data_IF_824407090793
#
_entry.id   IF_824407090793
#
_cell.length_a   1.000
_cell.length_b   1.000
_cell.length_c   1.000
_cell.angle_alpha   90.00
_cell.angle_beta   90.00
_cell.angle_gamma   90.00
#
_symmetry.space_group_name_H-M   'P 1'
#
loop_
_entity.id
_entity.type
_entity.pdbx_description
1 polymer ?
#
# COMPACT_ATOMS: atom_id res chain seq x y z
N UNK A 1 20.02 -1.59 -2.83
CA UNK A 1 20.65 -1.30 -4.35
C UNK A 1 21.52 -0.53 -4.45
N UNK A 2 22.94 -0.88 -4.50
CA UNK A 2 23.87 -0.28 -5.12
C UNK A 2 23.51 0.49 -6.26
N UNK A 3 23.86 1.99 -5.95
CA UNK A 3 24.08 3.41 -7.11
C UNK A 3 24.66 2.70 -8.54
N UNK A 4 24.15 2.78 -9.56
CA UNK A 4 25.06 2.38 -10.38
C UNK A 4 26.17 3.15 -11.03
N UNK A 5 27.27 3.05 -10.74
CA UNK A 5 28.29 4.18 -11.04
C UNK A 5 28.80 3.84 -12.64
N UNK A 6 29.75 4.64 -12.69
CA UNK A 6 30.39 4.78 -13.81
C UNK A 6 31.19 3.22 -14.07
N UNK A 7 32.30 3.06 -13.15
CA UNK A 7 32.85 1.71 -12.56
C UNK A 7 31.74 0.58 -12.52
N UNK A 8 30.69 0.90 -12.27
CA UNK A 8 30.12 -0.76 -12.23
C UNK A 8 29.77 -0.79 -13.58
N UNK A 9 29.38 -0.16 -14.89
CA UNK A 9 29.07 -0.12 -15.72
C UNK A 9 30.18 -0.92 -16.96
N UNK A 10 31.54 0.05 -16.18
CA UNK A 10 33.30 -0.71 -16.74
C UNK A 10 33.04 -2.30 -16.31
N UNK A 11 33.16 -2.42 -15.23
CA UNK A 11 33.16 -3.30 -14.41
C UNK A 11 32.74 -4.68 -15.13
N UNK A 12 31.08 -4.38 -15.38
CA UNK A 12 30.09 -5.41 -15.97
C UNK A 12 30.82 -5.59 -17.75
N UNK A 13 30.83 -4.33 -18.43
CA UNK A 13 31.93 -4.86 -19.78
C UNK A 13 33.23 -5.71 -19.36
N UNK A 14 34.22 -5.80 -18.43
CA UNK A 14 34.89 -6.34 -18.37
C UNK A 14 34.75 -7.49 -17.62
N UNK A 15 33.68 -7.71 -16.78
CA UNK A 15 33.33 -9.23 -16.52
C UNK A 15 32.52 -10.15 -17.78
N UNK A 16 31.57 -9.72 -18.32
CA UNK A 16 31.54 -10.15 -20.06
C UNK A 16 32.91 -10.43 -20.59
N UNK A 17 33.81 -9.72 -20.43
CA UNK A 17 34.85 -10.16 -21.17
C UNK A 17 35.72 -11.36 -20.79
N UNK A 18 36.07 -11.06 -19.37
CA UNK A 18 36.80 -12.38 -18.97
C UNK A 18 35.59 -13.74 -18.84
N UNK A 19 34.67 -13.39 -18.81
CA UNK A 19 33.48 -14.90 -18.89
C UNK A 19 33.74 -15.33 -20.00
N UNK A 20 34.00 -14.62 -21.54
CA UNK A 20 34.34 -15.07 -22.80
C UNK A 20 35.84 -15.50 -23.14
N UNK A 21 36.78 -15.16 -21.97
CA UNK A 21 37.93 -15.32 -22.20
C UNK A 21 38.55 -16.82 -21.96
N UNK A 22 39.11 -17.49 -22.55
CA UNK A 22 39.84 -18.85 -22.74
C UNK A 22 40.41 -18.95 -22.06
N UNK A 23 41.03 -17.98 -20.71
CA UNK A 23 42.05 -18.42 -19.52
C UNK A 23 41.51 -16.83 -18.34
N UNK A 24 40.35 -18.01 -17.97
CA UNK A 24 39.78 -16.93 -17.01
C UNK A 24 40.61 -16.65 -15.41
N UNK A 25 41.47 -15.72 -15.44
CA UNK A 25 42.46 -15.40 -14.29
C UNK A 25 41.70 -14.98 -12.86
N UNK A 26 42.12 -15.57 -11.97
CA UNK A 26 41.04 -15.40 -10.57
C UNK A 26 41.46 -14.02 -10.32
N UNK A 27 42.96 -13.34 -10.20
CA UNK A 27 42.89 -11.89 -9.66
C UNK A 27 42.08 -10.90 -10.01
N UNK A 28 41.91 -11.14 -11.86
CA UNK A 28 41.46 -10.32 -12.64
C UNK A 28 39.88 -10.48 -12.40
N UNK A 29 39.47 -11.42 -11.99
CA UNK A 29 37.90 -11.43 -11.71
C UNK A 29 37.41 -11.19 -10.53
N UNK A 30 38.59 -10.96 -9.25
CA UNK A 30 38.54 -10.40 -8.20
C UNK A 30 38.03 -9.14 -7.77
N UNK A 31 39.24 -8.33 -9.09
CA UNK A 31 39.27 -6.98 -8.98
C UNK A 31 38.02 -6.47 -9.83
N UNK A 32 38.00 -7.16 -10.72
CA UNK A 32 36.58 -6.73 -11.86
C UNK A 32 35.34 -6.56 -10.35
N UNK A 33 35.10 -7.64 -9.77
CA UNK A 33 33.72 -7.62 -8.63
C UNK A 33 34.34 -6.48 -7.90
N UNK A 34 35.46 -6.07 -7.28
CA UNK A 34 35.71 -5.40 -5.98
C UNK A 34 35.87 -3.88 -6.52
N UNK A 35 36.39 -3.84 -8.19
CA UNK A 35 35.84 -2.46 -8.65
C UNK A 35 33.91 -2.24 -9.17
N UNK A 36 33.45 -3.15 -8.87
CA UNK A 36 31.95 -2.99 -9.43
C UNK A 36 31.26 -2.44 -8.01
N UNK A 37 31.81 -2.28 -7.20
CA UNK A 37 30.90 -2.31 -5.78
C UNK A 37 29.68 -3.15 -5.51
N UNK A 38 29.84 -4.18 -6.39
CA UNK A 38 28.79 -5.24 -6.26
C UNK A 38 28.93 -6.35 -4.93
N UNK A 39 28.08 -6.39 -3.86
CA UNK A 39 28.59 -7.16 -2.61
C UNK A 39 29.96 -7.30 -2.11
N UNK A 40 30.70 -6.01 -2.18
CA UNK A 40 32.18 -5.61 -1.50
C UNK A 40 32.13 -6.83 -0.58
N UNK A 41 31.57 -7.25 0.29
CA UNK A 41 32.11 -8.25 1.39
C UNK A 41 32.55 -10.02 0.71
N UNK A 42 31.54 -10.03 -0.67
CA UNK A 42 31.74 -11.23 -1.42
C UNK A 42 33.52 -11.16 -1.60
N UNK A 43 33.77 -9.68 -2.47
CA UNK A 43 35.10 -9.65 -3.03
C UNK A 43 36.06 -9.67 -2.22
N UNK A 44 35.62 -9.56 -1.26
CA UNK A 44 36.58 -8.88 0.13
C UNK A 44 37.34 -10.56 0.47
N UNK A 45 36.16 -11.17 1.09
CA UNK A 45 36.25 -12.78 1.63
C UNK A 45 36.66 -13.77 -0.11
N UNK A 46 36.57 -13.21 -1.01
CA UNK A 46 37.37 -14.25 -2.09
C UNK A 46 38.65 -14.09 -2.71
N UNK A 47 38.76 -12.42 -2.40
CA UNK A 47 40.56 -12.08 -2.10
C UNK A 47 41.32 -12.71 -1.15
N UNK A 48 40.65 -12.69 0.42
CA UNK A 48 41.35 -13.29 1.53
C UNK A 48 41.50 -14.54 1.31
N UNK A 49 40.74 -15.80 0.93
CA UNK A 49 40.40 -17.04 0.78
C UNK A 49 41.64 -17.12 -0.95
N UNK A 50 41.57 -16.78 -0.90
CA UNK A 50 42.37 -17.43 -2.75
C UNK A 50 41.86 -18.29 -3.89
N UNK A 51 43.09 -18.73 -5.04
CA UNK A 51 42.50 -18.96 -6.23
C UNK A 51 42.53 -20.95 -5.22
N UNK A 52 40.66 -21.47 -5.48
CA UNK A 52 40.77 -22.60 -5.08
C UNK A 52 40.04 -23.01 -5.84
N UNK A 53 39.27 -24.50 -6.40
CA UNK A 53 38.22 -25.03 -7.71
C UNK A 53 37.03 -24.23 -6.97
N UNK A 54 36.54 -24.01 -5.52
CA UNK A 54 34.81 -23.75 -4.80
C UNK A 54 35.13 -22.44 -4.87
N UNK A 55 36.44 -21.82 -4.84
CA UNK A 55 36.07 -20.43 -4.92
C UNK A 55 36.47 -19.48 -6.29
N UNK A 56 36.95 -20.22 -7.08
CA UNK A 56 36.85 -20.15 -8.57
C UNK A 56 34.92 -19.85 -9.13
N UNK A 57 34.71 -21.42 -8.90
CA UNK A 57 33.20 -21.53 -9.04
C UNK A 57 32.56 -20.33 -8.75
N UNK A 58 32.66 -19.83 -7.20
CA UNK A 58 31.97 -18.82 -6.54
C UNK A 58 32.21 -17.62 -6.83
N UNK A 59 33.77 -17.44 -7.74
CA UNK A 59 33.61 -16.11 -8.48
C UNK A 59 33.14 -15.90 -9.72
N UNK A 60 32.45 -17.13 -10.30
CA UNK A 60 32.41 -16.71 -11.70
C UNK A 60 30.90 -16.61 -11.65
N UNK A 61 30.11 -17.50 -10.53
CA UNK A 61 29.16 -17.38 -10.05
C UNK A 61 28.61 -15.62 -9.91
N UNK A 62 29.43 -15.12 -9.05
CA UNK A 62 29.18 -13.77 -8.48
C UNK A 62 29.18 -12.86 -9.71
N UNK A 63 30.42 -13.04 -10.52
CA UNK A 63 30.31 -12.16 -11.79
C UNK A 63 29.18 -11.94 -12.40
N UNK A 64 28.75 -13.51 -12.82
CA UNK A 64 27.59 -13.69 -13.83
C UNK A 64 26.11 -13.24 -13.26
N UNK A 65 25.97 -12.93 -11.80
CA UNK A 65 25.07 -12.19 -10.84
C UNK A 65 25.37 -10.96 -11.15
N UNK A 66 26.41 -10.69 -11.07
CA UNK A 66 26.61 -9.06 -11.31
C UNK A 66 25.93 -8.18 -12.40
N UNK A 67 26.70 -9.38 -13.87
CA UNK A 67 26.32 -8.94 -15.15
C UNK A 67 24.71 -9.03 -15.24
N UNK A 68 23.80 -9.83 -14.30
CA UNK A 68 23.06 -10.58 -14.37
C UNK A 68 22.41 -11.18 -15.90
N UNK A 69 23.75 -12.16 -15.87
CA UNK A 69 24.05 -13.48 -17.04
C UNK A 69 23.89 -14.76 -16.14
N UNK A 70 22.16 -14.87 -16.40
CA UNK A 70 21.67 -16.46 -15.58
C UNK A 70 22.02 -17.72 -16.21
N UNK A 71 22.29 -17.66 -17.61
CA UNK A 71 22.81 -18.96 -18.54
C UNK A 71 24.23 -19.24 -18.57
N UNK A 72 24.99 -20.74 -17.80
CA UNK A 72 25.94 -21.46 -17.81
C UNK A 72 26.16 -22.26 -19.34
N UNK A 73 26.52 -21.82 -20.11
CA UNK A 73 26.37 -23.02 -21.52
C UNK A 73 26.51 -24.35 -21.94
N UNK A 74 27.70 -24.10 -20.35
CA UNK A 74 28.41 -25.87 -20.19
C UNK A 74 27.81 -26.39 -19.03
N UNK A 75 27.03 -26.00 -18.58
CA UNK A 75 26.50 -26.34 -17.11
C UNK A 75 25.34 -27.45 -17.68
N UNK A 76 25.50 -28.74 -17.14
CA UNK A 76 24.88 -30.06 -17.37
C UNK A 76 23.08 -30.19 -16.93
N UNK A 77 22.95 -29.44 -16.23
CA UNK A 77 21.92 -29.13 -15.84
C UNK A 77 20.92 -28.38 -16.17
N UNK A 78 21.35 -27.87 -18.04
CA UNK A 78 20.41 -27.01 -19.04
C UNK A 78 20.74 -27.57 -20.14
N UNK A 79 20.84 -28.99 -20.29
CA UNK A 79 21.41 -29.82 -21.13
C UNK A 79 19.92 -29.75 -22.52
N UNK A 80 19.24 -30.02 -21.77
CA UNK A 80 17.84 -30.15 -22.32
C UNK A 80 16.84 -28.59 -22.39
N UNK A 81 17.60 -28.03 -22.41
CA UNK A 81 16.76 -26.53 -23.01
C UNK A 81 17.69 -25.77 -24.42
N UNK A 82 15.95 -26.32 -25.05
CA UNK A 82 16.52 -25.82 -26.72
C UNK A 82 16.76 -24.51 -26.78
N UNK A 83 17.78 -24.20 -26.82
CA UNK A 83 18.13 -22.60 -27.03
C UNK A 83 17.58 -21.98 -28.64
N UNK A 84 17.54 -22.67 -29.45
CA UNK A 84 17.20 -22.54 -30.86
C UNK A 84 16.04 -22.56 -30.93
N UNK A 85 14.97 -22.68 -30.24
CA UNK A 85 13.76 -22.55 -30.33
C UNK A 85 13.25 -20.85 -29.52
N UNK A 86 13.83 -20.16 -28.66
CA UNK A 86 13.35 -19.10 -28.48
C UNK A 86 13.91 -18.20 -28.65
N UNK A 87 14.84 -18.10 -28.97
CA UNK A 87 15.63 -17.28 -29.84
C UNK A 87 16.66 -16.83 -31.26
N UNK A 88 15.27 -17.37 -31.80
CA UNK A 88 15.57 -16.75 -33.58
C UNK A 88 15.37 -15.67 -33.79
N UNK A 89 16.37 -14.96 -34.32
CA UNK A 89 16.06 -12.99 -34.17
C UNK A 89 15.34 -13.04 -35.39
N UNK A 90 14.46 -12.43 -35.45
CA UNK A 90 13.34 -11.69 -36.32
C UNK A 90 11.97 -12.67 -36.90
N UNK A 91 11.40 -13.49 -35.60
CA UNK A 91 10.48 -14.63 -36.27
C UNK A 91 9.04 -13.81 -35.70
N UNK A 92 9.03 -12.42 -35.58
CA UNK A 92 7.71 -11.67 -35.26
C UNK A 92 7.62 -10.62 -36.40
N UNK A 93 8.24 -11.04 -37.52
CA UNK A 93 8.35 -10.12 -38.64
C UNK A 93 8.77 -8.71 -38.50
N UNK A 94 9.59 -8.45 -37.72
CA UNK A 94 10.11 -6.64 -36.77
C UNK A 94 11.71 -6.73 -36.79
N UNK A 95 12.22 -6.26 -37.22
CA UNK A 95 13.69 -5.62 -36.98
C UNK A 95 14.05 -5.21 -35.60
N UNK A 96 14.75 -6.01 -35.06
CA UNK A 96 14.86 -5.99 -33.56
C UNK A 96 15.35 -4.61 -32.82
N UNK A 97 16.16 -4.08 -33.90
CA UNK A 97 17.17 -2.69 -34.12
C UNK A 97 16.54 -1.73 -34.56
N UNK A 98 16.15 -0.60 -33.90
CA UNK A 98 15.74 0.80 -34.93
C UNK A 98 17.04 0.89 -35.92
N UNK A 99 17.26 1.61 -37.15
CA UNK A 99 18.10 1.90 -37.36
C UNK A 99 18.87 3.05 -36.75
N UNK A 100 20.31 3.12 -36.29
CA UNK A 100 21.59 3.79 -35.74
C UNK A 100 20.56 5.53 -35.73
N UNK A 101 20.49 6.22 -37.09
CA UNK A 101 19.87 7.17 -37.27
C UNK A 101 18.45 7.52 -36.52
N UNK A 102 17.31 6.55 -36.30
CA UNK A 102 16.27 6.44 -35.68
C UNK A 102 16.69 6.23 -34.04
N UNK A 103 17.57 5.78 -33.84
CA UNK A 103 18.19 5.76 -32.10
C UNK A 103 18.66 7.00 -31.85
N UNK A 104 19.12 7.62 -32.63
CA UNK A 104 20.20 8.62 -32.48
C UNK A 104 18.76 9.97 -32.39
N UNK A 105 18.12 9.92 -33.33
CA UNK A 105 16.98 10.79 -33.35
C UNK A 105 16.17 10.91 -32.02
N UNK A 106 15.79 9.52 -31.83
CA UNK A 106 15.05 9.22 -30.35
C UNK A 106 15.46 9.70 -29.06
N UNK A 107 17.07 9.74 -28.83
CA UNK A 107 17.99 10.18 -27.95
C UNK A 107 18.33 11.37 -27.94
N UNK A 108 18.23 12.15 -28.82
CA UNK A 108 18.19 13.43 -29.14
C UNK A 108 16.69 14.29 -29.31
N UNK A 109 15.57 13.69 -29.49
CA UNK A 109 14.42 14.45 -28.79
C UNK A 109 13.92 13.57 -27.12
N UNK A 110 14.99 12.76 -26.64
CA UNK A 110 14.84 12.92 -25.04
C UNK A 110 15.14 14.02 -24.55
N UNK A 111 16.93 13.54 -24.88
CA UNK A 111 18.04 14.95 -24.27
C UNK A 111 17.51 16.31 -24.91
N UNK A 112 16.12 16.72 -26.29
CA UNK A 112 15.95 18.15 -25.82
C UNK A 112 14.42 18.32 -25.09
N UNK A 113 13.74 17.44 -25.01
CA UNK A 113 13.26 17.14 -23.98
C UNK A 113 13.45 17.27 -22.27
N UNK A 114 14.60 16.49 -22.48
CA UNK A 114 15.07 16.64 -20.95
C UNK A 114 15.79 18.25 -20.27
N UNK A 115 15.94 18.75 -21.57
CA UNK A 115 17.13 20.22 -21.65
C UNK A 115 15.68 21.11 -21.56
N UNK A 116 14.39 20.46 -22.20
CA UNK A 116 12.90 21.57 -21.75
C UNK A 116 13.05 21.32 -20.27
N UNK A 117 13.02 20.36 -19.59
CA UNK A 117 12.27 20.08 -18.28
C UNK A 117 13.46 20.88 -17.51
N UNK A 118 14.69 21.09 -17.77
CA UNK A 118 15.50 21.92 -16.74
C UNK A 118 15.74 23.20 -17.14
N UNK A 119 15.44 23.99 -17.80
CA UNK A 119 15.23 25.12 -18.61
C UNK A 119 13.71 25.36 -18.17
N UNK A 120 12.57 24.81 -18.08
CA UNK A 120 11.42 25.09 -18.10
C UNK A 120 10.49 24.77 -17.33
N UNK A 121 11.02 24.32 -15.81
CA UNK A 121 10.91 24.38 -14.47
C UNK A 121 10.51 25.98 -13.98
N UNK A 122 9.68 26.45 -13.94
CA UNK A 122 10.19 27.58 -13.23
C UNK A 122 10.43 27.47 -12.21
N UNK A 123 11.44 27.97 -11.33
CA UNK A 123 12.03 28.11 -10.03
C UNK A 123 10.56 27.99 -9.35
N UNK A 124 9.95 27.39 -8.87
CA UNK A 124 8.67 28.16 -7.91
C UNK A 124 9.33 29.13 -6.83
N UNK A 125 7.84 30.04 -6.69
CA UNK A 125 8.66 31.47 -5.61
C UNK A 125 8.37 30.19 -4.23
N UNK A 126 9.73 30.88 -3.32
CA UNK A 126 9.99 29.93 -2.29
C UNK A 126 8.43 29.58 -1.42
N UNK A 127 7.43 30.45 -1.00
CA UNK A 127 6.41 30.23 -0.78
C UNK A 127 5.55 29.04 -1.53
N UNK A 128 5.61 29.10 -2.55
CA UNK A 128 4.80 27.84 -3.57
C UNK A 128 5.68 26.94 -3.71
N UNK A 129 6.87 26.64 -3.66
CA UNK A 129 8.12 25.95 -3.63
C UNK A 129 7.69 25.24 -1.75
N UNK A 130 7.11 25.35 -0.86
CA UNK A 130 7.24 25.33 0.37
C UNK A 130 5.86 24.61 0.40
N UNK A 131 4.96 24.76 -0.44
CA UNK A 131 3.65 24.44 -0.02
C UNK A 131 3.15 22.89 -1.31
N UNK A 132 4.45 23.17 -2.32
CA UNK A 132 4.34 21.85 -2.98
C UNK A 132 4.97 20.70 -1.88
N UNK A 133 6.00 21.25 -1.39
CA UNK A 133 6.83 20.08 -0.48
C UNK A 133 5.78 20.10 0.78
N UNK A 134 5.06 20.50 1.40
CA UNK A 134 4.34 20.59 2.24
C UNK A 134 2.97 19.54 2.06
N UNK A 135 2.53 19.77 1.16
CA UNK A 135 1.46 19.21 -0.01
C UNK A 135 2.21 17.17 -0.02
N UNK A 136 3.17 16.75 -0.75
CA UNK A 136 3.92 16.02 -0.58
C UNK A 136 4.21 15.05 0.85
N UNK A 137 4.22 16.10 1.83
CA UNK A 137 4.67 14.95 3.09
C UNK A 137 3.08 14.97 3.60
N UNK A 138 2.35 15.92 3.43
CA UNK A 138 0.50 15.42 3.33
C UNK A 138 0.45 14.26 2.94
N UNK A 139 0.57 14.07 1.80
CA UNK A 139 0.60 12.53 0.80
C UNK A 139 1.12 11.88 1.24
N UNK A 140 2.60 11.65 1.64
CA UNK A 140 3.22 10.82 2.24
C UNK A 140 2.96 10.00 3.40
N UNK A 141 2.26 11.45 4.31
CA UNK A 141 2.06 10.73 5.99
C UNK A 141 0.85 10.06 5.38
N UNK A 142 -0.56 10.43 4.87
CA UNK A 142 -1.67 9.92 4.53
C UNK A 142 -1.46 8.57 4.00
N UNK A 143 -0.83 8.11 3.46
CA UNK A 143 -0.20 6.95 2.83
C UNK A 143 0.17 6.01 4.11
N UNK A 144 1.02 6.44 4.64
CA UNK A 144 1.30 5.68 6.00
C UNK A 144 0.34 5.46 7.13
N UNK A 145 -0.19 6.29 7.37
CA UNK A 145 -1.46 6.44 7.59
C UNK A 145 -2.89 5.29 7.43
N UNK A 146 -2.83 5.19 6.42
CA UNK A 146 -3.63 3.76 5.27
C UNK A 146 -3.13 2.86 5.84
N UNK A 147 -1.70 2.79 5.69
CA UNK A 147 -0.87 1.12 5.67
C UNK A 147 -0.92 0.89 7.59
N UNK A 148 -0.99 1.90 8.04
CA UNK A 148 -1.14 1.55 9.91
C UNK A 148 -2.60 1.21 9.83
N UNK A 149 -3.29 1.72 9.31
CA UNK A 149 -5.03 1.34 9.14
C UNK A 149 -5.32 -0.14 9.01
N UNK A 150 -4.48 -0.36 8.54
CA UNK A 150 -4.45 -1.81 7.79
C UNK A 150 -3.81 -3.05 8.54
N UNK A 151 -3.12 -2.76 8.79
CA UNK A 151 -1.91 -2.96 10.04
C UNK A 151 -2.58 -3.42 11.36
N UNK A 152 -3.46 -2.95 11.66
CA UNK A 152 -4.20 -3.04 13.06
C UNK A 152 -5.08 -4.46 13.03
N UNK A 153 -5.42 -4.32 11.84
CA UNK A 153 -6.37 -6.06 11.00
C UNK A 153 -7.84 -5.58 11.60
N UNK A 154 -8.66 -6.40 11.85
CA UNK A 154 -10.07 -6.10 12.38
C UNK A 154 -10.55 -6.79 13.79
N UNK A 155 -9.95 -6.81 14.36
CA UNK A 155 -9.86 -6.76 16.25
C UNK A 155 -10.81 -5.84 16.53
N UNK A 156 -11.83 -6.27 17.19
CA UNK A 156 -12.76 -4.95 18.24
C UNK A 156 -12.10 -4.68 19.51
N UNK A 157 -10.84 -4.66 19.89
CA UNK A 157 -10.50 -4.09 21.41
C UNK A 157 -10.60 -2.86 21.40
N UNK A 158 -10.86 -2.45 22.40
CA UNK A 158 -10.95 -0.91 23.11
C UNK A 158 -9.46 0.01 22.54
N UNK A 159 -8.18 -0.48 22.80
CA UNK A 159 -7.24 0.22 22.60
C UNK A 159 -7.35 -0.42 20.72
N UNK A 160 -7.33 -0.66 19.92
CA UNK A 160 -7.76 -1.11 18.37
C UNK A 160 -8.64 0.08 17.90
N UNK A 161 -9.85 -0.03 18.63
CA UNK A 161 -10.67 0.98 18.19
C UNK A 161 -10.36 2.63 18.43
N UNK A 162 -9.49 2.80 19.53
CA UNK A 162 -8.98 4.51 19.89
C UNK A 162 -8.26 4.71 18.74
N UNK A 163 -7.05 3.15 18.63
CA UNK A 163 -6.17 3.69 17.82
C UNK A 163 -6.42 3.76 16.02
N UNK A 164 -7.57 3.36 16.08
CA UNK A 164 -8.54 3.96 14.35
C UNK A 164 -8.90 5.04 14.35
N UNK A 165 -9.58 5.60 15.57
CA UNK A 165 -10.44 6.86 15.55
C UNK A 165 -9.60 7.70 15.31
N UNK A 166 -8.13 7.78 15.88
CA UNK A 166 -7.10 8.42 16.15
C UNK A 166 -6.44 8.78 14.50
N UNK A 167 -6.52 7.40 13.87
CA UNK A 167 -5.29 7.21 12.78
C UNK A 167 -6.35 7.81 11.45
N UNK A 168 -8.28 7.42 11.63
CA UNK A 168 -9.23 8.34 10.70
C UNK A 168 -8.88 9.70 11.09
N UNK A 169 -9.26 10.14 12.04
CA UNK A 169 -9.12 11.10 12.52
C UNK A 169 -8.08 12.33 11.58
N UNK A 170 -6.67 11.97 12.11
CA UNK A 170 -5.46 12.35 10.98
C UNK A 170 -5.57 12.18 9.91
N UNK A 171 -6.55 11.06 9.60
CA UNK A 171 -6.36 10.91 7.42
C UNK A 171 -7.04 12.23 7.21
N UNK A 172 -8.80 12.09 7.91
CA UNK A 172 -9.02 13.37 7.36
C UNK A 172 -8.97 14.54 7.49
N UNK A 173 -7.60 15.45 8.75
CA UNK A 173 -7.23 15.93 8.70
C UNK A 173 -5.89 16.44 7.45
N UNK A 174 -5.34 15.71 7.45
CA UNK A 174 -4.13 15.40 6.00
C UNK A 174 -5.12 15.84 4.66
N UNK A 175 -6.09 15.21 4.46
CA UNK A 175 -6.79 15.26 3.35
C UNK A 175 -7.31 16.46 3.53
N UNK A 176 -8.01 17.22 4.45
CA UNK A 176 -8.81 18.42 4.31
C UNK A 176 -7.12 19.72 3.82
N UNK A 177 -5.97 19.31 4.78
CA UNK A 177 -5.05 20.28 4.47
C UNK A 177 -4.48 19.81 2.89
N UNK A 178 -4.37 18.96 2.58
CA UNK A 178 -4.26 18.87 1.03
C UNK A 178 -5.01 19.52 0.12
N UNK A 179 -6.08 19.59 0.61
CA UNK A 179 -7.37 20.21 -0.36
C UNK A 179 -7.02 21.73 -0.25
N UNK A 180 -6.62 22.37 0.63
CA UNK A 180 -6.57 23.20 0.61
C UNK A 180 -5.22 23.71 0.14
N UNK A 181 -4.26 23.38 0.03
CA UNK A 181 -2.88 23.39 -0.45
C UNK A 181 -3.49 23.12 -1.96
N UNK A 182 -4.07 22.71 -2.58
CA UNK A 182 -4.26 21.98 -3.54
C UNK A 182 -4.64 23.20 -4.48
N UNK A 183 -5.69 23.67 -3.71
CA UNK A 183 -6.31 25.06 -3.76
C UNK A 183 -5.55 26.04 -4.03
N UNK A 184 -4.86 26.19 -3.73
CA UNK A 184 -3.40 27.57 -3.46
C UNK A 184 -2.62 27.29 -4.47
N UNK A 185 -2.45 26.03 -4.82
CA UNK A 185 -1.52 25.67 -6.02
C UNK A 185 -2.50 26.26 -7.52
N UNK A 186 -3.91 25.93 -7.56
CA UNK A 186 -4.15 26.12 -8.67
C UNK A 186 -4.57 27.55 -9.08
N UNK A 187 -4.69 28.39 -7.91
CA UNK A 187 -4.80 29.89 -7.90
C UNK A 187 -3.38 30.90 -7.94
N UNK A 188 -2.47 30.06 -7.88
CA UNK A 188 -1.32 30.59 -8.51
C UNK A 188 -0.83 30.35 -9.80
N UNK A 189 -1.64 28.67 -10.15
CA UNK A 189 -1.03 28.55 -11.42
C UNK A 189 -2.13 29.46 -12.56
N UNK A 190 -2.99 29.59 -12.31
CA UNK A 190 -4.59 30.16 -13.17
C UNK A 190 -4.35 32.04 -13.10
N UNK A 191 -3.65 32.67 -11.96
CA UNK A 191 -3.20 34.02 -11.76
C UNK A 191 -2.53 34.35 -11.66
N UNK A 192 -1.34 33.30 -11.22
CA UNK A 192 0.46 33.77 -10.96
C UNK A 192 0.16 35.14 -9.79
N UNK A 193 -0.17 35.03 -8.90
CA UNK A 193 -0.69 35.50 -7.53
C UNK A 193 -0.06 34.26 -6.41
N UNK A 194 0.72 35.03 -5.74
CA UNK A 194 1.26 34.82 -4.27
C UNK A 194 0.01 34.51 -3.16
N UNK A 195 0.36 33.57 -2.59
CA UNK A 195 -0.67 33.54 -1.52
C UNK A 195 -0.71 34.73 -0.58
N UNK A 196 -1.57 35.10 0.29
CA UNK A 196 -1.68 36.28 1.17
C UNK A 196 -1.06 35.30 2.38
N UNK A 197 -0.68 36.24 3.38
CA UNK A 197 -0.51 36.41 4.54
C UNK A 197 -1.63 35.54 5.72
N UNK A 198 -2.81 35.89 5.12
CA UNK A 198 -3.68 35.54 6.07
C UNK A 198 -3.96 33.99 5.90
N UNK A 199 -4.15 33.64 4.48
CA UNK A 199 -4.48 32.36 4.24
C UNK A 199 -3.67 31.37 4.54
N UNK A 200 -1.68 32.12 4.69
CA UNK A 200 -1.12 30.99 5.00
C UNK A 200 -1.44 31.10 6.79
N UNK A 201 -1.45 32.20 7.17
CA UNK A 201 -1.80 31.48 8.76
C UNK A 201 -3.57 30.88 9.10
N UNK A 202 -4.47 31.34 8.05
CA UNK A 202 -5.46 29.68 8.33
C UNK A 202 -5.04 28.21 7.92
N UNK A 203 -4.28 28.32 6.92
CA UNK A 203 -3.67 27.32 6.59
C UNK A 203 -2.94 26.61 7.56
N UNK A 204 -2.12 27.10 8.98
CA UNK A 204 -1.18 26.61 9.37
C UNK A 204 -2.10 26.68 10.98
N UNK A 205 -2.90 27.09 11.14
CA UNK A 205 -3.84 27.07 12.14
C UNK A 205 -4.38 25.68 12.69
N UNK A 206 -3.97 25.26 13.45
CA UNK A 206 -4.49 23.87 14.47
C UNK A 206 -5.83 23.88 14.52
N UNK A 207 -6.71 23.40 13.89
CA UNK A 207 -8.06 23.40 13.94
C UNK A 207 -8.39 21.78 13.87
N UNK A 208 -8.30 21.23 15.56
CA UNK A 208 -8.61 19.94 16.21
C UNK A 208 -10.03 19.54 16.73
N UNK A 209 -10.82 18.82 15.79
CA UNK A 209 -12.16 18.25 16.08
C UNK A 209 -13.18 18.21 15.01
N UNK A 210 -13.11 17.23 14.64
CA UNK A 210 -14.85 16.66 14.38
C UNK A 210 -16.21 16.55 14.75
N UNK A 211 -17.00 17.28 14.55
CA UNK A 211 -18.00 17.39 15.42
C UNK A 211 -19.38 15.59 14.86
N UNK A 212 -19.55 14.82 15.85
CA UNK A 212 -20.46 13.87 15.68
C UNK A 212 -21.64 14.45 15.61
N UNK A 213 -22.63 14.27 14.43
CA UNK A 213 -23.71 14.14 14.43
C UNK A 213 -24.63 13.18 15.17
N UNK A 214 -26.11 13.40 15.95
CA UNK A 214 -26.65 12.27 16.63
C UNK A 214 -28.05 11.83 15.23
N UNK A 215 -28.17 10.76 15.70
CA UNK A 215 -29.29 9.76 14.31
C UNK A 215 -30.13 9.51 15.70
N UNK A 216 -31.52 9.55 15.11
CA UNK A 216 -32.73 9.60 15.77
C UNK A 216 -32.78 7.88 16.42
N UNK A 217 -33.62 7.94 17.46
CA UNK A 217 -34.46 6.80 18.35
C UNK A 217 -36.12 6.63 17.61
N UNK A 218 -35.94 5.25 17.58
CA UNK A 218 -37.14 4.35 16.42
C UNK A 218 -38.14 4.35 18.01
N UNK A 219 -39.42 4.46 17.41
CA UNK A 219 -40.41 4.51 18.12
C UNK A 219 -40.88 3.39 18.72
N UNK A 220 -41.36 3.41 19.70
CA UNK A 220 -42.31 1.80 20.89
C UNK A 220 -43.49 1.50 20.16
N UNK A 221 -43.89 0.55 19.57
CA UNK A 221 -44.76 -0.36 19.18
C UNK A 221 -45.74 -0.98 19.75
N UNK A 222 -47.04 -0.57 19.90
CA UNK A 222 -48.31 -0.61 20.57
C UNK A 222 -48.74 -2.24 20.32
N UNK A 223 -48.91 -2.86 21.40
CA UNK A 223 -49.19 -4.26 20.89
C UNK A 223 -51.09 -4.84 21.06
N UNK A 224 -51.48 -4.08 22.19
CA UNK A 224 -52.61 -4.08 22.38
C UNK A 224 -53.66 -4.14 21.88
N UNK A 225 -53.56 -4.06 21.09
CA UNK A 225 -54.80 -4.37 19.87
C UNK A 225 -54.18 -6.01 18.64
N UNK A 226 -53.63 -6.13 18.90
CA UNK A 226 -53.33 -7.51 17.94
C UNK A 226 -53.84 -8.62 17.81
N UNK A 227 -54.32 -9.45 16.92
CA UNK A 227 -54.88 -11.15 17.13
C UNK A 227 -54.04 -11.79 17.42
N UNK A 228 -54.54 -12.61 18.10
CA UNK A 228 -53.85 -14.02 18.31
C UNK A 228 -52.62 -14.56 17.21
N UNK A 229 -53.09 -14.32 15.70
CA UNK A 229 -51.92 -14.87 14.64
C UNK A 229 -50.54 -13.43 14.63
N UNK A 230 -51.66 -12.50 14.88
CA UNK A 230 -50.64 -11.43 14.75
C UNK A 230 -49.54 -11.44 16.17
N UNK A 231 -50.07 -11.49 17.12
CA UNK A 231 -49.14 -11.80 18.51
C UNK A 231 -48.05 -13.11 18.65
N UNK A 232 -48.35 -14.05 17.45
CA UNK A 232 -47.13 -14.91 17.15
C UNK A 232 -46.34 -14.99 16.23
N UNK A 233 -46.76 -14.09 15.51
CA UNK A 233 -46.03 -13.70 14.29
C UNK A 233 -44.78 -12.52 14.82
N UNK A 234 -45.65 -11.65 15.13
CA UNK A 234 -45.04 -10.41 16.54
C UNK A 234 -43.75 -11.51 17.38
N UNK A 235 -43.78 -12.06 18.00
CA UNK A 235 -43.33 -13.02 19.08
C UNK A 235 -41.89 -13.77 18.02
N UNK A 236 -42.20 -14.19 16.84
CA UNK A 236 -41.32 -14.37 15.83
C UNK A 236 -40.47 -13.28 14.95
N UNK A 237 -41.13 -12.33 14.94
CA UNK A 237 -40.28 -11.06 14.21
C UNK A 237 -39.52 -10.53 15.69
N UNK A 238 -39.71 -10.45 17.00
CA UNK A 238 -39.23 -9.94 18.17
C UNK A 238 -37.83 -10.86 18.16
N UNK A 239 -38.22 -12.28 18.51
CA UNK A 239 -37.27 -12.99 18.56
C UNK A 239 -35.85 -13.41 17.44
N UNK A 240 -36.35 -13.01 16.22
CA UNK A 240 -35.36 -12.67 14.90
C UNK A 240 -34.63 -11.35 15.11
N UNK A 241 -35.55 -10.12 15.82
CA UNK A 241 -34.78 -9.30 16.24
C UNK A 241 -33.65 -9.19 17.48
N UNK A 242 -33.83 -9.88 18.45
CA UNK A 242 -33.50 -10.51 19.24
C UNK A 242 -31.69 -10.99 19.07
N UNK A 243 -32.29 -12.26 18.19
CA UNK A 243 -31.05 -13.32 17.59
C UNK A 243 -29.94 -12.02 16.80
N UNK A 244 -30.77 -11.35 16.07
CA UNK A 244 -29.38 -9.99 15.03
C UNK A 244 -29.22 -9.41 16.38
N UNK A 245 -29.64 -8.91 17.33
CA UNK A 245 -29.14 -7.93 18.19
C UNK A 245 -27.88 -8.64 19.16
N UNK A 246 -28.25 -9.93 19.43
CA UNK A 246 -26.87 -10.46 20.19
C UNK A 246 -26.10 -11.27 19.34
N UNK A 247 -25.92 -11.24 17.81
CA UNK A 247 -25.03 -11.65 17.03
C UNK A 247 -24.63 -10.27 16.83
N UNK A 248 -24.67 -9.02 16.66
CA UNK A 248 -24.05 -7.86 16.55
C UNK A 248 -23.40 -7.37 18.06
N UNK A 249 -23.85 -7.87 19.30
CA UNK A 249 -23.02 -7.66 20.49
C UNK A 249 -21.80 -8.68 20.23
N UNK A 250 -21.89 -9.78 19.53
CA UNK A 250 -20.95 -10.95 20.28
C UNK A 250 -20.05 -11.01 18.89
N UNK A 251 -20.53 -11.06 17.89
CA UNK A 251 -19.66 -10.98 16.65
C UNK A 251 -19.77 -9.49 15.55
N UNK A 252 -20.34 -8.34 16.18
CA UNK A 252 -20.32 -7.20 15.28
C UNK A 252 -20.78 -7.03 13.89
N UNK A 253 -21.92 -8.26 13.52
CA UNK A 253 -22.75 -8.59 12.58
C UNK A 253 -23.46 -8.75 12.44
N UNK A 254 -24.93 -9.21 12.18
CA UNK A 254 -26.18 -9.64 12.27
C UNK A 254 -26.31 -10.70 12.26
N UNK A 255 -25.27 -11.26 11.44
CA UNK A 255 -25.23 -13.19 11.79
C UNK A 255 -23.92 -13.58 11.76
N UNK A 256 -24.23 -14.65 11.90
CA UNK A 256 -22.78 -15.87 12.86
C UNK A 256 -22.03 -15.56 11.25
N UNK A 257 -20.49 -15.17 11.79
CA UNK A 257 -19.64 -15.77 10.91
C UNK A 257 -19.69 -16.60 10.84
N UNK A 258 -18.88 -17.44 9.55
CA UNK A 258 -18.42 -18.74 8.82
C UNK A 258 -17.79 -19.08 9.49
N UNK A 259 -16.57 -18.72 9.75
CA UNK A 259 -15.54 -18.78 10.87
C UNK A 259 -15.60 -19.18 12.25
N UNK A 260 -17.11 -18.71 12.78
CA UNK A 260 -17.74 -18.58 13.72
C UNK A 260 -16.85 -17.74 15.28
N UNK A 261 -16.00 -17.23 14.49
CA UNK A 261 -14.57 -16.35 15.56
C UNK A 261 -15.60 -15.32 16.28
N UNK A 262 -15.47 -15.02 17.61
CA UNK A 262 -16.03 -13.87 17.92
C UNK A 262 -15.55 -12.47 18.00
N UNK A 263 -15.70 -11.54 17.72
CA UNK A 263 -15.49 -9.93 18.05
C UNK A 263 -16.52 -8.92 18.44
N UNK A 264 -16.53 -9.22 19.69
CA UNK A 264 -17.73 -8.78 20.36
C UNK A 264 -17.51 -7.35 20.18
N UNK A 265 -18.43 -6.27 21.08
CA UNK A 265 -18.96 -4.95 20.36
C UNK A 265 -17.58 -4.32 21.56
N UNK A 266 -16.91 -3.91 21.60
CA UNK A 266 -15.86 -2.93 22.49
C UNK A 266 -17.55 -2.02 23.37
N UNK A 267 -16.32 -1.42 24.96
CA UNK A 267 -17.54 -1.10 25.30
C UNK A 267 -17.76 0.40 24.79
N UNK A 268 -19.31 0.73 24.84
CA UNK A 268 -19.27 2.18 23.42
C UNK A 268 -20.51 2.50 23.34
N UNK A 269 -20.77 3.34 23.24
CA UNK A 269 -22.38 3.76 23.08
C UNK A 269 -23.28 3.48 22.58
N UNK A 270 -22.66 2.66 21.05
CA UNK A 270 -23.18 1.57 20.16
C UNK A 270 -23.52 0.04 21.04
N UNK A 271 -22.77 -0.18 21.84
CA UNK A 271 -22.65 -1.91 22.73
C UNK A 271 -24.34 -1.52 23.78
N UNK A 272 -24.49 -0.29 24.40
CA UNK A 272 -25.10 0.03 25.14
C UNK A 272 -26.87 -0.11 24.37
N UNK A 273 -26.69 0.83 23.34
CA UNK A 273 -28.01 0.63 22.34
C UNK A 273 -28.56 -0.74 22.04
N UNK A 274 -27.16 -1.99 21.58
CA UNK A 274 -28.21 -3.40 21.18
C UNK A 274 -28.24 -3.81 22.37
N UNK A 275 -27.75 -3.74 23.82
CA UNK A 275 -27.93 -4.27 25.04
C UNK A 275 -29.27 -4.01 25.05
N UNK A 276 -30.07 -2.24 25.31
CA UNK A 276 -30.82 -2.06 25.67
C UNK A 276 -31.88 -2.20 24.26
N UNK A 277 -31.74 -2.64 23.01
CA UNK A 277 -32.17 -3.24 21.97
C UNK A 277 -33.26 -4.47 22.32
N UNK A 278 -31.87 -5.58 22.76
CA UNK A 278 -32.05 -6.59 23.54
C UNK A 278 -33.23 -6.83 24.49
N UNK A 279 -32.99 -5.97 25.58
CA UNK A 279 -33.44 -5.94 27.13
C UNK A 279 -35.28 -5.64 26.61
N UNK A 280 -35.42 -4.65 25.54
CA UNK A 280 -36.76 -4.07 25.28
C UNK A 280 -37.48 -4.93 24.65
N UNK A 281 -36.66 -5.84 23.34
CA UNK A 281 -37.37 -6.76 22.83
C UNK A 281 -37.61 -8.05 23.08
N UNK A 282 -36.78 -8.95 24.49
CA UNK A 282 -37.01 -9.54 25.55
C UNK A 282 -38.45 -9.17 26.42
N UNK A 283 -38.48 -7.91 26.82
CA UNK A 283 -39.52 -7.51 27.52
C UNK A 283 -40.46 -7.60 26.31
N UNK A 284 -40.83 -7.13 25.05
CA UNK A 284 -41.60 -7.00 24.65
C UNK A 284 -42.51 -9.01 24.31
N UNK A 285 -41.39 -9.75 24.08
CA UNK A 285 -41.50 -10.86 23.83
C UNK A 285 -42.42 -11.94 25.28
N UNK A 286 -42.19 -11.48 25.90
CA UNK A 286 -42.64 -11.36 27.32
C UNK A 286 -44.05 -10.93 27.51
N UNK A 287 -44.28 -9.64 27.63
CA UNK A 287 -45.77 -8.81 27.12
C UNK A 287 -46.64 -9.97 26.13
N UNK A 288 -45.45 -10.47 24.99
CA UNK A 288 -46.77 -10.95 24.01
C UNK A 288 -46.93 -12.94 24.31
N UNK A 289 -46.01 -12.95 25.08
CA UNK A 289 -46.21 -14.24 26.08
C UNK A 289 -47.73 -14.75 26.93
N UNK A 290 -48.01 -13.39 28.35
CA UNK A 290 -48.57 -13.20 28.92
C UNK A 290 -49.51 -13.21 28.40
N UNK A 291 -49.81 -12.16 27.25
CA UNK A 291 -50.82 -12.06 26.38
C UNK A 291 -51.80 -13.07 25.78
N UNK A 292 -50.57 -13.90 25.16
CA UNK A 292 -51.13 -15.45 24.52
C UNK A 292 -51.57 -16.02 25.67
N UNK A 293 -51.14 -16.34 26.45
CA UNK A 293 -51.95 -17.07 27.99
C UNK A 293 -52.99 -16.22 28.39
N UNK A 294 -53.43 -15.27 28.24
CA UNK A 294 -55.00 -14.68 28.73
C UNK A 294 -55.55 -15.19 27.85
N UNK A 295 -55.55 -15.32 26.45
CA UNK A 295 -56.38 -15.28 25.57
C UNK A 295 -56.76 -16.55 25.04
N UNK A 296 -55.64 -18.04 25.67
CA UNK A 296 -55.86 -19.25 25.99
C UNK A 296 -57.08 -20.22 27.28
#
# INVERSE_FOLDING_TARGET
MSKITQNYIEARRDGIKWLNSQKRDYSTGVNILTRSGYKGFVAARLARQGEKPHTREKLEYEIRQMIKVWYHPDDPRFEDVDLADDAMPGNDGRSETVPEETAAAIVAVAERELAREADEQPAYPPVMAKIIYDFRECYNERSRQHRMLAALGETNTQAVCTQRKDIVARIAFLSNRMTLLAAIKRQFEQDKELPTDKQLDELYKKADTPEENPEKEEDETDISSLSVEELKKAKSNAKSKITKARNMLLYSSESKPKDGKENPLPDCPKRVKYEKKVAAQEALVERIEYRLAELQ
#
